data_IF_184766142362
#
_entry.id   IF_184766142362
#
_cell.length_a   1.000
_cell.length_b   1.000
_cell.length_c   1.000
_cell.angle_alpha   90.00
_cell.angle_beta   90.00
_cell.angle_gamma   90.00
#
_symmetry.space_group_name_H-M   'P 1'
#
loop_
_entity.id
_entity.type
_entity.pdbx_description
1 polymer ?
#
# COMPACT_ATOMS: atom_id res chain seq x y z
N UNK A 1 -2.16 -8.96 -10.72
CA UNK A 1 -0.79 -7.63 -10.64
C UNK A 1 -0.50 -7.24 -10.94
N UNK A 2 0.45 -5.99 -10.34
CA UNK A 2 0.94 -5.46 -11.01
C UNK A 2 1.97 -5.45 -12.55
N UNK A 3 2.14 -7.04 -12.98
CA UNK A 3 2.90 -7.75 -14.20
C UNK A 3 1.71 -7.10 -15.12
N UNK A 4 0.09 -7.40 -14.79
CA UNK A 4 -0.48 -7.65 -15.64
C UNK A 4 -1.16 -6.19 -16.33
N UNK A 5 -0.58 -5.13 -15.48
CA UNK A 5 -1.11 -3.73 -15.30
C UNK A 5 -0.08 -3.24 -16.17
N UNK A 6 -0.29 -2.17 -17.83
CA UNK A 6 0.49 -1.19 -18.51
C UNK A 6 0.67 -0.23 -17.84
N UNK A 7 2.06 -0.03 -17.49
CA UNK A 7 2.70 1.05 -16.85
C UNK A 7 3.27 0.84 -15.22
N UNK A 8 2.58 -0.40 -15.21
CA UNK A 8 3.06 -0.58 -13.54
C UNK A 8 4.47 -1.23 -13.32
N UNK A 9 5.16 -0.39 -12.28
CA UNK A 9 5.97 -1.30 -12.00
C UNK A 9 6.15 -1.58 -10.37
N UNK A 10 5.51 -0.97 -9.83
CA UNK A 10 5.23 -1.20 -8.26
C UNK A 10 4.36 -1.82 -7.89
N UNK A 11 3.94 -2.63 -7.00
CA UNK A 11 2.28 -2.53 -6.13
C UNK A 11 2.37 -2.66 -4.99
N UNK A 12 1.86 -2.37 -4.44
CA UNK A 12 1.91 -1.89 -2.73
C UNK A 12 0.38 -2.45 -1.69
N UNK A 13 0.46 -3.57 -1.68
CA UNK A 13 -1.26 -4.46 -0.77
C UNK A 13 -1.01 -4.29 0.89
N UNK A 14 -2.30 -3.63 1.00
CA UNK A 14 -2.06 -3.05 2.36
C UNK A 14 -3.11 -3.84 2.41
N UNK A 15 -3.69 -3.34 4.34
CA UNK A 15 -4.93 -3.43 4.81
C UNK A 15 -5.35 -2.22 5.57
N UNK A 16 -6.77 -1.88 4.26
CA UNK A 16 -7.30 -0.59 4.85
C UNK A 16 -8.66 -0.48 5.97
N UNK A 17 -8.15 -0.19 7.31
CA UNK A 17 -9.29 -0.70 7.87
C UNK A 17 -10.17 -0.54 8.04
N UNK A 18 -10.38 0.98 7.68
CA UNK A 18 -11.91 1.84 7.40
C UNK A 18 -12.47 2.04 6.35
N UNK A 19 -12.29 1.62 5.01
CA UNK A 19 -12.06 2.06 3.74
C UNK A 19 -12.71 0.71 3.14
N UNK A 20 -12.94 -0.42 3.64
CA UNK A 20 -13.81 -1.60 3.21
C UNK A 20 -14.70 -1.94 3.90
N UNK A 21 -15.20 -1.15 5.02
CA UNK A 21 -16.37 -1.65 5.77
C UNK A 21 -16.31 -3.12 6.64
N UNK A 22 -14.50 -3.01 7.40
CA UNK A 22 -14.95 -4.20 7.89
C UNK A 22 -14.54 -5.89 6.95
N UNK A 23 -14.48 -5.86 5.91
CA UNK A 23 -13.84 -6.42 4.89
C UNK A 23 -11.96 -6.62 5.38
N UNK A 24 -11.88 -8.05 5.39
CA UNK A 24 -10.59 -8.56 5.36
C UNK A 24 -9.80 -8.41 4.19
N UNK A 25 -10.04 -8.42 2.77
CA UNK A 25 -9.36 -8.43 1.97
C UNK A 25 -8.22 -6.96 1.72
N UNK A 26 -7.42 -7.41 1.47
CA UNK A 26 -6.28 -6.05 1.07
C UNK A 26 -6.57 -5.13 0.03
N UNK A 27 -6.16 -3.84 0.08
CA UNK A 27 -6.39 -3.30 -1.00
C UNK A 27 -5.00 -3.10 -1.64
N UNK A 28 -4.79 -2.42 -2.85
CA UNK A 28 -3.87 -2.73 -4.06
C UNK A 28 -3.86 -1.31 -3.81
N UNK A 29 -2.69 -0.88 -4.57
CA UNK A 29 -1.99 0.69 -4.99
C UNK A 29 -1.24 0.46 -5.60
N UNK A 30 -0.90 0.50 -7.16
CA UNK A 30 -0.24 0.59 -8.14
C UNK A 30 0.39 1.55 -8.64
N UNK A 31 1.69 2.01 -9.17
CA UNK A 31 2.75 2.63 -9.22
C UNK A 31 3.18 2.51 -10.74
N UNK A 32 3.92 3.84 -11.29
CA UNK A 32 4.94 3.69 -12.95
C UNK A 32 5.92 3.69 -12.09
N UNK A 33 6.52 3.91 -11.10
CA UNK A 33 7.82 3.68 -10.67
C UNK A 33 8.64 2.73 -9.74
N UNK A 34 9.36 2.43 -9.29
CA UNK A 34 9.52 1.25 -7.91
C UNK A 34 9.96 2.42 -7.01
N UNK A 35 8.99 2.15 -5.54
CA UNK A 35 9.06 2.65 -4.33
C UNK A 35 9.84 1.68 -3.15
N UNK A 36 9.95 2.33 -2.51
CA UNK A 36 10.47 1.97 -1.27
C UNK A 36 9.99 1.71 0.02
N UNK A 37 10.29 0.77 0.82
CA UNK A 37 9.43 0.29 2.30
C UNK A 37 9.06 1.81 2.48
N UNK A 38 9.79 2.95 2.42
CA UNK A 38 9.25 4.63 3.60
C UNK A 38 8.19 4.89 2.66
N UNK A 39 7.34 4.57 1.35
CA UNK A 39 6.39 4.41 0.70
C UNK A 39 5.28 4.08 1.23
N UNK A 40 5.70 2.63 1.65
CA UNK A 40 4.69 1.40 2.35
C UNK A 40 4.22 1.94 3.72
N UNK A 41 5.23 2.76 4.56
CA UNK A 41 4.65 3.31 5.49
C UNK A 41 3.99 4.21 5.25
N UNK A 42 2.50 4.03 5.88
CA UNK A 42 1.74 4.71 6.19
C UNK A 42 1.77 5.63 6.93
N UNK A 43 2.13 7.53 6.88
CA UNK A 43 1.95 8.88 8.11
C UNK A 43 0.49 8.26 8.19
N UNK A 44 -0.38 7.03 8.76
CA UNK A 44 -1.88 6.92 9.22
C UNK A 44 -1.91 7.88 11.03
N UNK A 45 -2.83 7.65 10.91
CA UNK A 45 -3.59 8.88 12.35
C UNK A 45 -4.71 9.99 11.56
N UNK A 46 -4.64 10.12 10.24
CA UNK A 46 -5.15 11.36 9.63
C UNK A 46 -6.12 11.18 9.97
N UNK A 47 -7.05 12.64 10.61
CA UNK A 47 -7.93 13.12 10.78
C UNK A 47 -9.14 12.90 9.40
N UNK A 48 -9.82 12.20 9.28
CA UNK A 48 -10.90 12.33 8.00
C UNK A 48 -12.20 13.73 8.49
N UNK A 49 -12.56 13.91 7.49
CA UNK A 49 -13.77 15.12 7.26
C UNK A 49 -14.49 14.84 8.40
N UNK A 50 -15.00 13.39 8.45
CA UNK A 50 -15.86 12.90 9.70
C UNK A 50 -15.67 13.03 11.09
N UNK A 51 -14.08 13.54 11.76
CA UNK A 51 -13.46 12.94 12.89
C UNK A 51 -13.27 11.48 12.88
N UNK A 52 -13.44 10.92 11.79
CA UNK A 52 -12.57 9.49 12.43
C UNK A 52 -11.26 9.33 11.76
N UNK A 53 -10.35 8.52 12.70
CA UNK A 53 -8.83 8.46 12.01
C UNK A 53 -8.43 7.11 11.43
N UNK A 54 -8.31 7.20 10.36
CA UNK A 54 -7.82 6.48 8.95
C UNK A 54 -6.63 5.97 9.42
N UNK A 55 -6.20 4.22 9.47
CA UNK A 55 -5.39 3.44 9.46
C UNK A 55 -5.18 2.55 8.12
N UNK A 56 -3.78 2.51 7.95
CA UNK A 56 -3.01 1.51 6.81
C UNK A 56 -2.68 0.32 7.57
N UNK A 57 -3.17 -0.67 7.48
CA UNK A 57 -1.70 -1.93 8.54
C UNK A 57 -1.38 -2.84 7.19
N UNK A 58 -0.15 -3.54 7.74
CA UNK A 58 0.24 -4.87 7.09
C UNK A 58 0.66 -4.57 5.73
N UNK A 59 1.05 -3.45 5.27
CA UNK A 59 1.37 -3.02 4.02
C UNK A 59 3.09 -4.20 3.71
N UNK A 60 2.52 -4.33 2.59
CA UNK A 60 3.43 -5.07 1.74
C UNK A 60 4.14 -4.27 0.25
N UNK A 61 5.15 -4.66 -0.07
CA UNK A 61 5.44 -3.38 -1.44
C UNK A 61 6.28 -4.09 -2.28
N UNK A 62 6.20 -4.50 -3.82
CA UNK A 62 6.78 -5.28 -4.32
C UNK A 62 7.09 -4.36 -5.92
N UNK A 63 8.05 -4.45 -6.46
CA UNK A 63 8.27 -4.01 -7.72
C UNK A 63 8.05 -5.16 -8.74
N UNK A 64 8.03 -4.98 -10.40
CA UNK A 64 7.68 -5.96 -11.55
C UNK A 64 8.81 -6.92 -11.55
N UNK A 65 10.13 -7.14 -11.04
CA UNK A 65 11.09 -7.54 -11.63
C UNK A 65 11.25 -8.51 -10.01
N UNK A 66 10.78 -8.74 -8.72
CA UNK A 66 10.36 -9.55 -7.72
C UNK A 66 11.52 -9.13 -6.89
N UNK A 67 12.17 -7.56 -6.83
CA UNK A 67 12.88 -7.11 -6.43
C UNK A 67 11.75 -6.82 -4.78
N UNK A 68 11.79 -7.53 -4.03
CA UNK A 68 11.73 -7.02 -2.46
C UNK A 68 12.27 -5.93 -2.41
N UNK A 69 11.37 -4.62 -1.77
CA UNK A 69 11.96 -3.59 -1.51
C UNK A 69 12.48 -3.84 0.28
N UNK A 70 13.96 -4.20 0.15
CA UNK A 70 14.39 -4.06 1.64
C UNK A 70 13.67 -2.91 2.37
N UNK A 71 13.03 -3.34 3.58
CA UNK A 71 12.52 -3.04 4.96
C UNK A 71 14.25 -1.96 5.61
N UNK A 72 14.46 -0.95 5.43
CA UNK A 72 15.43 -0.05 6.20
C UNK A 72 15.00 -0.45 7.59
N UNK A 73 15.57 -1.18 8.09
CA UNK A 73 16.00 -1.80 9.63
C UNK A 73 15.83 0.01 10.28
#
# INVERSE_FOLDING_TARGET
>A
MCNSVSGCNFVNAYHDVNGKGGSTQLTCSLFTSCHDASTADNCGGQTQSSGLVDFIIDSDGFCKNGAKVADAN
#
